data_IF_898970378752
#
_entry.id   IF_898970378752
#
_cell.length_a   1.000
_cell.length_b   1.000
_cell.length_c   1.000
_cell.angle_alpha   90.00
_cell.angle_beta   90.00
_cell.angle_gamma   90.00
#
_symmetry.space_group_name_H-M   'P 1'
#
loop_
_entity.id
_entity.type
_entity.pdbx_description
1 polymer ?
#
# COMPACT_ATOMS: atom_id res chain seq x y z
N UNK A 1 -12.88 -25.82 14.60
CA UNK A 1 -13.54 -25.23 13.16
C UNK A 1 -12.24 -25.42 12.00
N UNK A 2 -12.80 -25.76 10.65
CA UNK A 2 -11.59 -25.72 9.75
C UNK A 2 -12.00 -24.72 9.25
N UNK A 3 -11.04 -23.81 9.12
CA UNK A 3 -11.02 -22.79 8.05
C UNK A 3 -11.35 -23.00 6.22
N UNK A 4 -12.29 -22.57 6.16
CA UNK A 4 -12.67 -22.89 4.55
C UNK A 4 -11.45 -22.48 3.70
N UNK A 5 -10.78 -23.11 2.70
CA UNK A 5 -9.85 -22.89 2.08
C UNK A 5 -9.66 -22.24 0.47
N UNK A 6 -11.24 -21.98 0.47
CA UNK A 6 -11.26 -21.71 -0.40
C UNK A 6 -12.30 -20.57 -0.79
N UNK A 7 -11.69 -19.64 -0.19
CA UNK A 7 -11.76 -17.84 -0.33
C UNK A 7 -11.35 -17.33 -1.47
N UNK A 8 -12.39 -17.21 -2.34
CA UNK A 8 -12.04 -16.16 -4.18
C UNK A 8 -11.35 -15.42 -3.23
N UNK A 9 -10.35 -14.60 -3.88
CA UNK A 9 -9.63 -13.84 -3.65
C UNK A 9 -10.13 -12.59 -4.39
N UNK A 10 -10.96 -11.54 -3.49
CA UNK A 10 -11.27 -10.06 -4.04
C UNK A 10 -10.47 -9.33 -4.70
N UNK A 11 -10.61 -9.54 -5.83
CA UNK A 11 -10.02 -8.51 -6.79
C UNK A 11 -9.75 -7.08 -5.84
N UNK A 12 -7.98 -6.93 -6.71
CA UNK A 12 -7.55 -5.77 -5.85
C UNK A 12 -8.59 -4.44 -6.39
N UNK A 13 -8.99 -3.75 -5.00
CA UNK A 13 -9.90 -2.56 -5.43
C UNK A 13 -9.02 -1.36 -6.22
N UNK A 14 -9.83 -1.16 -7.26
CA UNK A 14 -9.22 0.01 -8.51
C UNK A 14 -8.87 1.55 -7.44
N UNK A 15 -7.20 1.57 -7.48
CA UNK A 15 -6.76 2.96 -6.49
C UNK A 15 -7.92 4.25 -6.74
N UNK A 16 -8.31 4.60 -8.56
CA UNK A 16 -8.18 6.04 -8.64
C UNK A 16 -9.82 6.05 -8.41
N UNK A 17 -10.78 4.54 -8.66
CA UNK A 17 -12.25 4.74 -8.03
C UNK A 17 -11.82 5.28 -6.74
N UNK A 18 -11.42 4.79 -5.94
CA UNK A 18 -10.99 5.06 -4.56
C UNK A 18 -10.53 6.10 -4.08
N UNK A 19 -9.94 7.01 -4.73
CA UNK A 19 -9.39 8.66 -4.69
C UNK A 19 -10.45 9.33 -5.43
N UNK A 20 -11.26 9.06 -6.30
CA UNK A 20 -12.44 9.50 -6.74
C UNK A 20 -13.53 9.68 -5.68
N UNK A 21 -14.24 8.15 -5.10
CA UNK A 21 -14.90 8.41 -4.56
C UNK A 21 -14.76 8.92 -2.81
N UNK A 22 -13.78 9.16 -2.27
CA UNK A 22 -13.20 9.83 -1.21
C UNK A 22 -13.36 11.28 -1.48
N UNK A 23 -12.74 11.72 -2.59
CA UNK A 23 -12.97 13.34 -3.44
C UNK A 23 -14.32 13.51 -3.60
N UNK A 24 -15.47 12.96 -3.94
CA UNK A 24 -16.58 13.36 -3.97
C UNK A 24 -17.10 13.69 -2.40
N UNK A 25 -16.66 12.92 -1.64
CA UNK A 25 -17.29 12.60 -0.48
C UNK A 25 -16.94 14.28 0.43
N UNK A 26 -15.42 14.06 0.49
CA UNK A 26 -14.46 14.89 0.74
C UNK A 26 -14.93 16.92 0.24
N UNK A 27 -14.82 16.69 -0.77
CA UNK A 27 -14.74 17.75 -1.57
C UNK A 27 -15.99 18.56 -1.98
N UNK A 28 -16.92 17.53 -2.68
CA UNK A 28 -18.41 17.68 -3.12
C UNK A 28 -19.11 17.58 -2.55
N UNK A 29 -19.25 16.96 -0.81
CA UNK A 29 -19.91 16.80 0.50
C UNK A 29 -21.20 15.33 0.24
N UNK A 30 -20.79 14.50 -0.92
CA UNK A 30 -21.87 13.64 -0.98
C UNK A 30 -21.80 12.97 -0.14
N UNK A 31 -23.03 11.88 0.22
CA UNK A 31 -23.35 11.30 1.24
C UNK A 31 -22.51 9.59 0.84
N UNK A 32 -21.44 9.34 1.90
CA UNK A 32 -20.85 8.01 1.82
C UNK A 32 -21.15 7.09 1.19
N UNK A 33 -22.77 6.74 1.43
CA UNK A 33 -23.61 5.74 1.02
C UNK A 33 -23.92 5.75 -0.64
N UNK A 34 -23.71 7.07 -1.37
CA UNK A 34 -23.70 7.34 -2.87
C UNK A 34 -22.88 7.29 -3.46
N UNK A 35 -21.85 7.96 -2.83
CA UNK A 35 -20.25 7.84 -3.58
C UNK A 35 -19.88 6.05 -3.14
N UNK A 36 -20.27 5.21 -2.10
CA UNK A 36 -20.02 3.96 -2.50
C UNK A 36 -20.63 3.15 -3.63
N UNK A 37 -21.87 3.47 -4.13
CA UNK A 37 -22.33 2.96 -4.98
C UNK A 37 -22.24 3.66 -6.27
N UNK A 38 -21.48 4.55 -6.75
CA UNK A 38 -21.33 4.99 -8.12
C UNK A 38 -20.04 4.68 -8.35
N UNK A 39 -18.89 4.54 -7.29
CA UNK A 39 -17.93 4.24 -7.63
C UNK A 39 -17.29 2.67 -7.13
N UNK A 40 -18.11 2.10 -7.30
CA UNK A 40 -18.19 0.49 -6.98
C UNK A 40 -16.92 0.02 -6.16
N UNK A 41 -16.92 0.84 -4.94
CA UNK A 41 -15.72 0.93 -4.00
C UNK A 41 -16.34 0.35 -2.46
N UNK A 42 -15.99 -0.74 -1.30
CA UNK A 42 -16.59 -1.24 -0.16
C UNK A 42 -16.69 0.00 0.57
N UNK A 43 -17.79 0.19 1.44
CA UNK A 43 -17.67 1.22 2.13
C UNK A 43 -17.00 0.87 3.27
N UNK A 44 -16.51 -0.08 3.76
CA UNK A 44 -15.63 0.21 4.71
C UNK A 44 -13.92 0.21 4.25
N UNK A 45 -13.53 0.48 3.12
CA UNK A 45 -12.35 0.62 1.94
C UNK A 45 -12.73 2.54 2.34
N UNK A 46 -13.17 2.95 1.73
CA UNK A 46 -13.91 4.19 1.58
C UNK A 46 -13.87 4.89 2.93
N UNK A 47 -14.16 4.49 3.86
CA UNK A 47 -14.70 5.12 5.37
C UNK A 47 -12.99 4.85 5.87
N UNK A 48 -12.19 3.63 5.31
CA UNK A 48 -10.84 4.24 6.37
C UNK A 48 -9.88 4.88 5.41
N UNK A 49 -10.47 5.05 4.43
CA UNK A 49 -9.45 5.77 3.20
C UNK A 49 -9.72 7.69 3.48
N UNK A 50 -10.94 7.93 3.80
CA UNK A 50 -11.84 9.31 4.50
C UNK A 50 -10.93 9.63 6.16
N UNK A 51 -10.77 8.37 6.80
CA UNK A 51 -10.42 8.66 8.15
C UNK A 51 -9.16 8.97 8.13
N UNK A 52 -8.21 8.56 7.05
CA UNK A 52 -6.79 8.89 6.80
C UNK A 52 -6.35 9.65 6.02
N UNK A 53 -7.24 9.81 5.19
CA UNK A 53 -6.81 11.20 4.47
C UNK A 53 -7.21 12.87 5.31
N UNK A 54 -8.28 12.45 6.32
CA UNK A 54 -8.66 13.86 7.52
C UNK A 54 -7.49 13.66 9.08
N UNK A 55 -6.38 12.61 8.88
CA UNK A 55 -5.87 12.73 9.63
C UNK A 55 -4.00 13.08 8.79
N UNK A 56 -4.49 13.08 7.41
CA UNK A 56 -2.96 13.23 6.74
C UNK A 56 -3.13 15.00 6.33
N UNK A 57 -4.51 15.37 6.17
CA UNK A 57 -4.72 16.88 5.63
C UNK A 57 -4.80 17.95 6.49
N UNK A 58 -4.03 18.87 7.05
CA UNK A 58 -3.98 20.32 6.86
C UNK A 58 -4.83 20.49 5.20
N UNK A 59 -5.68 21.60 5.99
CA UNK A 59 -6.97 21.24 4.42
C UNK A 59 -6.91 22.38 3.08
N UNK A 60 -5.52 22.49 2.60
CA UNK A 60 -5.49 23.84 1.95
C UNK A 60 -4.56 23.11 0.47
N UNK A 61 -3.62 22.06 0.29
CA UNK A 61 -3.19 21.72 -0.73
C UNK A 61 -3.62 20.37 -1.07
N UNK A 62 -4.65 20.42 -2.06
CA UNK A 62 -5.31 19.78 -3.16
C UNK A 62 -4.78 18.64 -3.90
N UNK A 63 -3.51 17.56 -2.96
CA UNK A 63 -3.37 16.17 -3.85
C UNK A 63 -3.95 15.64 -2.44
N UNK A 64 -4.86 14.53 -2.73
CA UNK A 64 -5.16 13.54 -1.80
C UNK A 64 -4.29 12.57 -2.01
N UNK A 65 -2.68 12.69 -1.31
CA UNK A 65 -1.91 11.79 -2.08
C UNK A 65 -1.58 10.69 -0.68
N UNK A 66 -3.06 9.67 -0.52
CA UNK A 66 -3.41 8.95 0.56
C UNK A 66 -2.79 7.39 -0.05
N UNK A 67 -1.75 7.74 0.28
CA UNK A 67 -0.54 6.57 -0.10
C UNK A 67 -1.21 5.32 0.94
N UNK A 68 -1.19 4.74 0.56
CA UNK A 68 -1.41 3.00 1.60
C UNK A 68 0.01 2.57 1.62
N UNK A 69 0.98 3.12 2.76
CA UNK A 69 1.89 2.54 3.24
C UNK A 69 1.32 1.36 4.15
N UNK A 70 2.66 0.06 3.24
CA UNK A 70 2.32 -1.39 3.60
C UNK A 70 2.61 -1.06 5.22
N UNK A 71 2.10 -1.39 6.03
CA UNK A 71 2.72 -0.56 7.87
C UNK A 71 3.05 -2.71 8.14
N UNK A 72 3.90 -3.48 6.99
CA UNK A 72 4.36 -4.48 7.57
C UNK A 72 5.34 -3.71 7.77
N UNK A 73 5.74 -3.18 9.56
CA UNK A 73 6.89 -3.19 10.23
C UNK A 73 7.89 -4.19 10.16
N UNK A 74 8.21 -4.96 9.05
CA UNK A 74 9.34 -5.82 9.15
C UNK A 74 10.26 -5.27 9.73
N UNK A 75 10.61 -6.13 10.60
CA UNK A 75 12.05 -5.72 11.73
C UNK A 75 13.10 -5.59 10.30
N UNK A 76 13.45 -4.33 9.89
CA UNK A 76 14.73 -4.18 9.23
C UNK A 76 15.70 -4.75 10.33
N UNK A 77 16.49 -5.60 10.24
CA UNK A 77 17.90 -6.07 10.82
C UNK A 77 18.85 -5.44 10.77
N UNK A 78 18.86 -4.96 9.33
CA UNK A 78 19.71 -3.88 9.13
C UNK A 78 19.57 -2.38 8.35
N UNK A 79 20.00 -1.36 8.69
CA UNK A 79 20.12 0.16 8.17
C UNK A 79 20.23 -0.17 6.21
N UNK A 80 19.39 1.11 5.86
CA UNK A 80 19.45 1.13 4.47
C UNK A 80 20.88 1.34 4.02
N UNK A 81 21.75 1.78 4.77
CA UNK A 81 23.20 1.91 4.26
C UNK A 81 23.64 0.51 4.55
N UNK A 82 23.87 -0.36 5.63
CA UNK A 82 24.37 -1.53 5.99
C UNK A 82 23.73 -2.31 4.29
N UNK A 83 22.54 -2.19 4.18
CA UNK A 83 22.32 -3.39 3.18
C UNK A 83 22.80 -3.14 2.05
N UNK A 84 23.14 -1.62 1.41
CA UNK A 84 23.44 -1.17 0.24
C UNK A 84 25.16 -1.76 0.46
N UNK A 85 25.70 -1.19 1.91
CA UNK A 85 27.35 -1.40 1.63
C UNK A 85 27.34 -3.75 1.35
N UNK A 86 26.04 -4.11 1.99
CA UNK A 86 25.81 -5.68 1.61
C UNK A 86 25.63 -6.06 0.21
N UNK A 87 24.77 -5.59 -0.44
CA UNK A 87 24.75 -5.73 -1.39
C UNK A 87 25.74 -5.39 -2.47
N UNK A 88 26.46 -4.27 -2.53
CA UNK A 88 27.68 -4.32 -2.65
C UNK A 88 29.61 -5.19 -3.07
N UNK A 89 29.64 -5.77 -1.23
CA UNK A 89 29.85 -6.76 -1.21
C UNK A 89 29.77 -8.15 -2.07
N UNK A 90 28.49 -8.27 -1.88
CA UNK A 90 28.01 -9.73 -2.76
C UNK A 90 28.36 -9.29 -4.39
N UNK A 91 27.97 -8.06 -5.06
CA UNK A 91 28.62 -7.96 -6.51
C UNK A 91 29.70 -8.17 -6.61
N UNK A 92 30.95 -7.62 -5.75
CA UNK A 92 32.20 -7.74 -5.85
C UNK A 92 32.54 -8.86 -5.44
N UNK A 93 32.15 -10.05 -4.74
CA UNK A 93 32.39 -10.93 -4.38
C UNK A 93 31.74 -12.62 -5.58
N UNK A 94 30.55 -12.05 -6.03
CA UNK A 94 30.35 -12.60 -7.16
C UNK A 94 30.98 -12.40 -8.22
N UNK A 95 31.95 -11.04 -9.08
CA UNK A 95 32.56 -11.08 -9.74
C UNK A 95 33.96 -11.12 -9.59
N UNK A 96 34.40 -11.56 -8.55
CA UNK A 96 35.72 -12.33 -8.06
C UNK A 96 35.46 -13.90 -8.14
N UNK A 97 34.38 -14.26 -8.55
CA UNK A 97 34.11 -16.33 -8.91
C UNK A 97 34.47 -16.29 -7.59
N UNK A 98 34.08 -16.31 -6.09
CA UNK A 98 34.30 -16.39 -5.24
C UNK A 98 33.26 -17.44 -4.48
N UNK A 99 32.66 -18.44 -5.92
CA UNK A 99 31.64 -19.63 -5.51
C UNK A 99 30.79 -19.14 -4.64
N UNK A 100 30.00 -17.86 -5.07
CA UNK A 100 28.65 -18.29 -4.15
C UNK A 100 27.65 -18.73 -4.65
N UNK A 101 27.91 -19.10 -5.96
CA UNK A 101 26.50 -20.39 -6.45
C UNK A 101 26.29 -21.28 -5.59
N UNK A 102 25.52 -21.73 -5.22
CA UNK A 102 24.65 -23.26 -5.02
C UNK A 102 25.31 -23.89 -5.49
N UNK A 103 26.15 -24.90 -4.57
CA UNK A 103 26.65 -26.24 -5.21
C UNK A 103 25.39 -27.05 -5.61
N UNK A 104 25.38 -27.49 -7.03
CA UNK A 104 24.00 -28.43 -7.56
C UNK A 104 24.63 -29.79 -7.01
#
# INVERSE_FOLDING_TARGET
MLRNSNRIKKSKPNADNITAAAEAVLKDGVPVRTAVRQFGVSRTTLQRHIAFCRKTNNFENMELNCAYYKRCVVWTVLSKDEDSVLIQYFIIACSMHFGLSKKS
#
